data_IF_037878042341
#
_entry.id   IF_037878042341
#
_cell.length_a   1.000
_cell.length_b   1.000
_cell.length_c   1.000
_cell.angle_alpha   90.00
_cell.angle_beta   90.00
_cell.angle_gamma   90.00
#
_symmetry.space_group_name_H-M   'P 1'
#
loop_
_entity.id
_entity.type
_entity.pdbx_description
1 polymer ?
#
# COMPACT_ATOMS: atom_id res chain seq x y z
N UNK A 1 -42.57 -25.53 4.52
CA UNK A 1 -41.07 -25.46 4.62
C UNK A 1 -40.66 -26.08 6.34
N UNK A 2 -40.36 -26.68 7.03
CA UNK A 2 -40.17 -27.28 8.25
C UNK A 2 -39.15 -26.34 8.54
N UNK A 3 -39.05 -25.30 9.75
CA UNK A 3 -38.34 -24.63 10.34
C UNK A 3 -37.09 -25.03 10.30
N UNK A 4 -36.42 -25.90 10.66
CA UNK A 4 -35.17 -27.21 10.66
C UNK A 4 -34.51 -27.05 9.19
N UNK A 5 -35.23 -27.02 8.07
CA UNK A 5 -34.70 -26.81 6.60
C UNK A 5 -34.53 -25.18 6.32
N UNK A 6 -34.93 -24.61 6.78
CA UNK A 6 -34.68 -22.82 6.95
C UNK A 6 -33.91 -22.52 7.40
N UNK A 7 -33.29 -22.76 8.64
CA UNK A 7 -32.16 -22.44 9.83
C UNK A 7 -30.99 -23.37 8.94
N UNK A 8 -31.61 -24.38 8.09
CA UNK A 8 -30.08 -25.32 7.70
C UNK A 8 -29.31 -24.40 6.78
N UNK A 9 -30.85 -23.77 5.87
CA UNK A 9 -30.54 -23.15 4.58
C UNK A 9 -29.42 -21.97 4.93
N UNK A 10 -29.76 -21.14 6.24
CA UNK A 10 -29.10 -19.60 6.77
C UNK A 10 -28.52 -20.09 6.97
N UNK A 11 -27.79 -21.50 7.91
CA UNK A 11 -26.38 -21.52 8.05
C UNK A 11 -25.31 -21.75 7.01
N UNK A 12 -25.82 -22.48 6.22
CA UNK A 12 -25.37 -22.69 4.80
C UNK A 12 -24.97 -21.08 3.97
N UNK A 13 -25.42 -20.41 4.02
CA UNK A 13 -25.70 -19.00 3.37
C UNK A 13 -24.72 -18.04 4.50
N UNK A 14 -24.18 -17.94 5.44
CA UNK A 14 -23.91 -17.52 7.07
C UNK A 14 -22.27 -17.92 6.48
N UNK A 15 -22.50 -19.37 6.35
CA UNK A 15 -20.70 -19.72 5.97
C UNK A 15 -20.66 -19.79 4.42
N UNK A 16 -20.75 -19.50 3.65
CA UNK A 16 -20.65 -18.81 2.36
C UNK A 16 -20.01 -17.84 2.12
N UNK A 17 -21.12 -17.05 3.17
CA UNK A 17 -20.79 -14.86 3.32
C UNK A 17 -19.60 -15.10 4.47
N UNK A 18 -19.05 -15.62 5.29
CA UNK A 18 -17.92 -15.92 5.87
C UNK A 18 -16.42 -15.98 5.49
N UNK A 19 -17.04 -16.81 4.06
CA UNK A 19 -15.83 -17.65 3.57
C UNK A 19 -15.30 -16.73 2.50
N UNK A 20 -16.55 -15.79 1.94
CA UNK A 20 -16.29 -14.53 0.84
C UNK A 20 -15.38 -13.79 1.78
N UNK A 21 -16.13 -13.47 2.89
CA UNK A 21 -15.21 -12.18 3.65
C UNK A 21 -14.16 -12.55 4.22
N UNK A 22 -14.02 -13.87 4.27
CA UNK A 22 -12.37 -14.42 4.89
C UNK A 22 -11.30 -13.95 3.23
N UNK A 23 -11.37 -14.46 1.90
CA UNK A 23 -10.84 -14.35 1.05
C UNK A 23 -10.71 -12.58 0.81
N UNK A 24 -11.99 -12.18 0.99
CA UNK A 24 -11.63 -10.61 0.90
C UNK A 24 -10.62 -9.71 2.07
N UNK A 25 -10.52 -10.09 2.84
CA UNK A 25 -9.55 -9.86 4.06
C UNK A 25 -8.04 -9.84 3.55
N UNK A 26 -8.14 -11.60 2.80
CA UNK A 26 -7.22 -11.96 2.81
C UNK A 26 -6.34 -11.19 1.29
N UNK A 27 -7.14 -11.08 0.34
CA UNK A 27 -6.52 -10.49 -0.64
C UNK A 27 -6.36 -8.49 -0.71
N UNK A 28 -7.10 -8.06 0.51
CA UNK A 28 -7.00 -7.03 0.67
C UNK A 28 -5.40 -7.04 1.16
N UNK A 29 -5.20 -7.44 2.82
CA UNK A 29 -3.64 -7.65 2.84
C UNK A 29 -2.36 -8.39 2.07
N UNK A 30 -2.75 -8.68 1.05
CA UNK A 30 -1.65 -9.14 -0.02
C UNK A 30 -1.99 -8.11 -0.96
N UNK A 31 -2.60 -7.08 -1.09
CA UNK A 31 -2.75 -6.00 -1.98
C UNK A 31 -1.34 -4.55 -0.60
N UNK A 32 -2.38 -4.42 0.31
CA UNK A 32 -1.25 -3.92 1.28
C UNK A 32 0.18 -4.44 1.58
N UNK A 33 0.34 -5.70 1.48
CA UNK A 33 1.58 -5.71 1.47
C UNK A 33 2.55 -5.75 0.45
N UNK A 34 1.76 -6.05 -0.82
CA UNK A 34 2.62 -5.18 -1.85
C UNK A 34 3.00 -4.04 -1.85
N UNK A 35 1.96 -3.07 -1.83
CA UNK A 35 2.34 -1.62 -1.74
C UNK A 35 3.50 -1.37 -0.60
N UNK A 36 3.71 -1.73 0.06
CA UNK A 36 4.12 -1.62 1.24
C UNK A 36 5.96 -2.04 0.74
N UNK A 37 5.82 -2.92 0.29
CA UNK A 37 7.34 -3.87 -0.61
C UNK A 37 7.83 -2.70 -1.71
N UNK A 38 6.31 -2.24 -2.55
CA UNK A 38 6.93 -1.42 -3.56
C UNK A 38 7.91 -0.11 -3.04
N UNK A 39 6.89 0.72 -2.02
CA UNK A 39 7.13 1.85 -1.55
C UNK A 39 8.76 1.61 -0.93
N UNK A 40 9.07 0.49 -0.10
CA UNK A 40 10.19 0.30 0.46
C UNK A 40 11.17 0.10 -0.08
N UNK A 41 10.97 -0.63 -1.62
CA UNK A 41 11.69 -0.71 -2.03
C UNK A 41 12.13 0.70 -2.85
N UNK A 42 11.57 1.64 -3.13
CA UNK A 42 11.93 2.82 -3.55
C UNK A 42 13.23 3.45 -2.65
N UNK A 43 13.06 3.36 -0.81
CA UNK A 43 14.06 3.68 -0.40
C UNK A 43 15.39 3.34 -0.60
N UNK A 44 15.07 1.98 -0.87
CA UNK A 44 16.16 1.79 -1.07
C UNK A 44 16.87 2.03 -2.42
N UNK A 45 15.65 1.75 -3.24
CA UNK A 45 16.58 2.76 -4.38
C UNK A 45 16.81 3.95 -5.04
N UNK A 46 16.69 4.73 -3.99
CA UNK A 46 17.27 6.13 -3.10
C UNK A 46 18.76 6.23 -2.19
N UNK A 47 19.00 4.87 -2.47
CA UNK A 47 20.19 4.66 -1.04
C UNK A 47 19.82 5.41 -0.06
N UNK A 48 18.63 5.64 0.57
CA UNK A 48 18.56 5.92 1.77
C UNK A 48 18.05 4.63 3.00
N UNK A 49 18.63 3.55 2.62
CA UNK A 49 18.65 2.33 2.89
C UNK A 49 19.88 2.33 4.88
N UNK A 50 20.63 3.34 3.83
CA UNK A 50 21.82 3.17 5.26
C UNK A 50 21.86 4.09 6.13
N UNK A 51 20.74 5.15 5.62
CA UNK A 51 20.74 6.22 7.10
C UNK A 51 19.40 5.28 8.19
N UNK A 52 19.59 6.28 9.68
CA UNK A 52 18.22 5.82 10.76
C UNK A 52 17.51 6.51 10.05
N UNK A 53 16.27 5.43 10.76
CA UNK A 53 15.16 5.37 10.16
C UNK A 53 14.17 7.28 10.66
N UNK A 54 14.67 7.53 11.23
CA UNK A 54 14.37 8.95 11.59
C UNK A 54 14.84 9.76 10.97
N UNK A 55 16.12 9.84 10.28
CA UNK A 55 16.57 10.75 9.06
C UNK A 55 15.40 10.78 7.62
N UNK A 56 15.33 9.54 7.25
CA UNK A 56 14.13 9.26 6.01
C UNK A 56 13.10 9.58 6.41
N UNK A 57 12.64 9.22 7.78
CA UNK A 57 10.95 10.08 7.77
C UNK A 57 10.81 11.37 7.79
N UNK A 58 11.94 12.21 8.54
CA UNK A 58 12.58 14.02 8.85
C UNK A 58 12.98 14.05 6.98
N UNK A 59 13.22 13.53 5.76
CA UNK A 59 13.47 14.21 4.46
C UNK A 59 12.40 14.16 3.70
N UNK A 60 11.54 12.43 4.27
CA UNK A 60 10.03 12.62 3.28
C UNK A 60 8.68 13.73 3.71
N UNK A 61 9.20 14.17 4.95
CA UNK A 61 8.22 14.91 5.44
C UNK A 61 8.48 16.72 5.74
N UNK A 62 9.73 16.45 5.40
CA UNK A 62 10.05 17.78 4.68
C UNK A 62 9.93 17.90 3.15
N UNK A 63 10.27 17.02 2.07
CA UNK A 63 9.56 17.02 1.08
C UNK A 63 8.03 17.10 0.93
N UNK A 64 7.23 16.43 1.42
CA UNK A 64 6.13 16.83 1.73
C UNK A 64 5.49 18.00 1.73
N UNK A 65 5.79 18.75 2.95
CA UNK A 65 5.76 20.36 2.98
C UNK A 65 6.40 21.22 2.13
N UNK A 66 7.35 20.58 0.80
CA UNK A 66 7.67 21.35 0.07
C UNK A 66 6.80 21.02 -0.96
N UNK A 67 5.88 20.28 -1.57
CA UNK A 67 5.04 19.66 -2.40
C UNK A 67 3.79 20.45 -2.10
N UNK A 68 3.20 20.85 -1.01
CA UNK A 68 2.26 21.32 -0.18
C UNK A 68 2.27 22.80 -0.77
N UNK A 69 3.67 23.27 -0.16
CA UNK A 69 3.67 24.66 -0.70
C UNK A 69 3.46 25.01 -2.19
N UNK A 70 4.69 24.53 -2.67
CA UNK A 70 4.63 24.79 -4.22
C UNK A 70 4.28 23.56 -5.18
N UNK A 71 3.46 23.62 -6.46
CA UNK A 71 3.64 22.71 -7.06
C UNK A 71 4.75 22.96 -7.92
N UNK A 72 5.34 23.60 -7.85
CA UNK A 72 6.76 23.41 -8.66
C UNK A 72 7.60 21.82 -8.04
N UNK A 73 7.76 21.74 -6.75
CA UNK A 73 8.68 20.62 -5.81
C UNK A 73 7.66 19.53 -6.45
N UNK A 74 6.37 19.07 -6.65
CA UNK A 74 5.33 17.62 -7.37
C UNK A 74 6.35 17.60 -8.87
N UNK A 75 6.20 18.72 -9.39
CA UNK A 75 7.10 18.62 -11.22
C UNK A 75 8.44 17.96 -10.64
N UNK A 76 8.78 18.97 -9.98
CA UNK A 76 10.82 18.66 -9.66
C UNK A 76 11.11 17.23 -9.24
N UNK A 77 10.30 16.63 -8.39
CA UNK A 77 10.58 15.42 -7.90
C UNK A 77 10.10 13.89 -8.64
N UNK A 78 8.95 14.69 -9.46
CA UNK A 78 8.32 13.91 -10.58
C UNK A 78 9.39 13.39 -11.95
N UNK A 79 10.16 14.67 -12.66
CA UNK A 79 10.83 14.00 -13.00
C UNK A 79 12.52 13.84 -12.53
N UNK A 80 12.95 14.20 -11.37
CA UNK A 80 13.85 13.26 -11.05
C UNK A 80 13.98 12.67 -10.40
N UNK A 81 12.42 12.01 -9.92
CA UNK A 81 11.94 10.36 -9.98
C UNK A 81 12.08 9.04 -11.05
N UNK A 82 11.49 10.33 -12.33
CA UNK A 82 11.55 9.47 -13.81
C UNK A 82 13.08 9.33 -13.89
N UNK A 83 13.82 10.07 -14.09
CA UNK A 83 15.49 9.81 -14.22
C UNK A 83 16.26 8.75 -12.77
N UNK A 84 15.70 9.12 -12.05
CA UNK A 84 16.20 7.70 -11.39
C UNK A 84 15.78 6.40 -11.77
N UNK A 85 14.89 6.63 -12.56
CA UNK A 85 14.15 5.12 -13.02
C UNK A 85 14.86 4.32 -14.17
N UNK A 86 14.99 5.53 -14.99
CA UNK A 86 15.60 5.11 -16.50
C UNK A 86 17.73 4.81 -16.39
N UNK A 87 17.98 5.52 -15.07
CA UNK A 87 19.72 5.26 -14.77
C UNK A 87 20.20 4.26 -14.16
N UNK A 88 19.01 3.40 -14.07
CA UNK A 88 19.48 2.02 -13.03
C UNK A 88 19.22 1.14 -14.16
N UNK A 89 19.45 1.01 -15.57
CA UNK A 89 19.37 -0.15 -15.75
C UNK A 89 20.45 -0.80 -16.35
#
# INVERSE_FOLDING_TARGET
MTTIKQIEKERQLLARCEKSLMLEKLKKRKADTRHKIELGGLIIKAGLHRFEKAIILGALDFSLELIKHDKHYENLFLDRGIDLFSSIR
#
